data_IF_230959250632
#
_entry.id   IF_230959250632
#
_cell.length_a   1.000
_cell.length_b   1.000
_cell.length_c   1.000
_cell.angle_alpha   90.00
_cell.angle_beta   90.00
_cell.angle_gamma   90.00
#
_symmetry.space_group_name_H-M   'P 1'
#
loop_
_entity.id
_entity.type
_entity.pdbx_description
1 polymer ?
#
# COMPACT_ATOMS: atom_id res chain seq x y z
N UNK A 1 -22.72 3.40 1.25
CA UNK A 1 -22.10 3.67 1.01
C UNK A 1 -21.31 3.70 1.15
N UNK A 2 -21.43 3.47 0.91
CA UNK A 2 -20.83 3.17 0.93
C UNK A 2 -19.87 3.49 1.38
N UNK A 3 -19.54 4.12 1.79
CA UNK A 3 -18.63 3.57 2.06
C UNK A 3 -18.40 3.08 2.35
N UNK A 4 -18.07 2.82 1.86
CA UNK A 4 -17.47 2.26 2.59
C UNK A 4 -16.63 2.47 3.38
N UNK A 5 -17.38 2.09 3.23
CA UNK A 5 -16.77 2.03 4.05
C UNK A 5 -15.99 2.16 4.38
N UNK A 6 -15.47 3.59 4.38
CA UNK A 6 -14.65 3.80 4.65
C UNK A 6 -14.62 4.11 5.92
N UNK A 7 -14.10 3.09 6.88
CA UNK A 7 -14.19 3.59 8.53
C UNK A 7 -13.22 4.33 8.75
N UNK A 8 -12.24 4.63 7.69
CA UNK A 8 -11.05 5.68 8.09
C UNK A 8 -11.04 6.99 7.93
N UNK A 9 -10.93 7.65 8.64
CA UNK A 9 -10.57 9.36 8.61
C UNK A 9 -9.47 9.92 7.27
N UNK A 10 -9.15 8.88 7.19
CA UNK A 10 -8.25 9.60 5.27
C UNK A 10 -9.21 9.77 4.44
N UNK A 11 -10.45 9.02 4.43
CA UNK A 11 -10.72 9.28 3.21
C UNK A 11 -11.75 10.34 3.40
N UNK A 12 -12.29 11.14 1.90
CA UNK A 12 -13.28 12.03 2.09
C UNK A 12 -14.57 11.26 2.17
N UNK A 13 -15.39 12.18 3.03
CA UNK A 13 -16.91 11.70 2.99
C UNK A 13 -17.26 11.86 1.64
N UNK A 14 -17.90 10.51 1.49
CA UNK A 14 -18.72 9.94 0.01
C UNK A 14 -18.43 9.85 -1.19
N UNK A 15 -16.70 10.14 -1.02
CA UNK A 15 -15.75 9.44 -1.57
C UNK A 15 -15.32 8.26 -2.15
N UNK A 16 -14.65 8.31 -1.54
CA UNK A 16 -13.81 6.75 -0.91
C UNK A 16 -12.83 6.63 -1.91
N UNK A 17 -12.35 7.48 -2.35
CA UNK A 17 -11.30 7.31 -3.45
C UNK A 17 -9.56 8.36 -3.03
N UNK A 18 -9.90 9.08 -1.80
CA UNK A 18 -8.67 9.88 -1.74
C UNK A 18 -8.59 9.79 -0.35
N UNK A 19 -7.41 10.10 0.18
CA UNK A 19 -6.70 10.10 1.44
C UNK A 19 -6.87 11.49 1.60
N UNK A 20 -7.40 11.70 3.17
CA UNK A 20 -7.92 12.95 3.49
C UNK A 20 -6.31 13.74 3.63
N UNK A 21 -5.38 12.73 4.34
CA UNK A 21 -4.45 13.14 4.71
C UNK A 21 -2.84 12.04 3.77
N UNK A 22 -2.32 12.85 3.32
CA UNK A 22 -1.13 11.71 2.78
C UNK A 22 0.92 12.76 2.72
N UNK A 23 1.48 12.21 3.57
CA UNK A 23 2.39 12.71 3.88
C UNK A 23 3.27 12.69 2.88
N UNK A 24 3.69 14.43 2.29
CA UNK A 24 4.64 14.48 1.30
C UNK A 24 5.79 13.76 0.89
N UNK A 25 6.19 13.26 1.95
CA UNK A 25 7.71 12.64 1.65
C UNK A 25 7.47 10.58 1.81
N UNK A 26 6.32 10.84 2.53
CA UNK A 26 6.20 8.74 2.08
C UNK A 26 5.40 9.03 0.47
N UNK A 27 4.64 9.80 0.22
CA UNK A 27 4.37 9.64 -1.33
C UNK A 27 4.90 9.79 -2.44
N UNK A 28 6.33 11.07 -2.16
CA UNK A 28 7.52 11.18 -3.11
C UNK A 28 8.71 9.68 -3.04
N UNK A 29 8.66 9.66 -1.64
CA UNK A 29 9.67 7.90 -1.39
C UNK A 29 8.34 7.20 -2.29
N UNK A 30 7.64 6.59 -1.71
CA UNK A 30 6.60 5.41 -2.69
C UNK A 30 6.19 6.10 -4.10
N UNK A 31 6.32 6.46 -4.80
CA UNK A 31 6.23 7.05 -6.24
C UNK A 31 7.61 6.66 -6.69
N UNK A 32 8.84 7.16 -6.38
CA UNK A 32 9.69 7.06 -6.69
C UNK A 32 10.44 5.69 -6.93
N UNK A 33 9.80 4.57 -5.57
CA UNK A 33 10.15 3.34 -5.80
C UNK A 33 9.39 2.69 -6.46
N UNK A 34 8.29 3.00 -6.89
CA UNK A 34 7.10 2.98 -7.96
C UNK A 34 8.01 2.67 -9.35
N UNK A 35 8.52 3.87 -9.46
CA UNK A 35 8.70 4.54 -11.40
C UNK A 35 10.30 3.31 -11.01
N UNK A 36 10.76 2.77 -10.28
CA UNK A 36 11.97 1.81 -10.51
C UNK A 36 11.20 0.84 -10.77
N UNK A 37 10.54 0.11 -9.95
CA UNK A 37 10.14 -1.12 -9.85
C UNK A 37 9.49 -1.21 -11.31
N UNK A 38 8.66 -0.17 -12.28
CA UNK A 38 8.18 -0.38 -13.28
C UNK A 38 9.59 -0.65 -14.46
N UNK A 39 10.60 0.15 -13.94
CA UNK A 39 11.85 -0.06 -14.77
C UNK A 39 12.08 -1.54 -14.72
N UNK A 40 12.11 -2.10 -13.47
CA UNK A 40 12.68 -3.67 -13.31
C UNK A 40 11.57 -4.21 -13.83
N UNK A 41 10.28 -3.94 -13.89
CA UNK A 41 9.46 -5.09 -15.17
C UNK A 41 9.49 -5.18 -16.22
N UNK A 42 9.72 -3.97 -16.76
CA UNK A 42 10.03 -3.64 -18.38
C UNK A 42 11.34 -4.71 -18.39
N UNK A 43 12.43 -4.70 -17.43
CA UNK A 43 13.99 -5.46 -17.51
C UNK A 43 13.15 -7.06 -17.89
N UNK A 44 12.07 -7.55 -16.99
CA UNK A 44 11.48 -8.92 -16.57
C UNK A 44 11.33 -9.13 -18.22
N UNK A 45 10.58 -8.39 -18.97
CA UNK A 45 9.88 -8.78 -19.85
C UNK A 45 10.77 -9.17 -20.63
N UNK A 46 11.79 -8.20 -21.00
CA UNK A 46 13.23 -8.39 -21.66
C UNK A 46 13.78 -9.84 -21.65
N UNK A 47 14.09 -10.03 -20.27
CA UNK A 47 14.55 -11.26 -20.01
C UNK A 47 13.61 -12.18 -20.31
N UNK A 48 12.54 -12.35 -20.52
CA UNK A 48 11.39 -13.31 -20.55
C UNK A 48 11.29 -13.51 -22.37
N UNK A 49 11.71 -11.85 -23.29
CA UNK A 49 11.37 -12.20 -24.17
C UNK A 49 12.38 -12.80 -25.38
N UNK A 50 14.25 -12.65 -24.44
CA UNK A 50 15.33 -13.30 -25.02
C UNK A 50 15.08 -14.86 -24.35
N UNK A 51 14.04 -14.98 -23.56
CA UNK A 51 14.75 -16.60 -22.87
C UNK A 51 15.65 -17.14 -22.12
N UNK A 52 15.87 -15.91 -21.37
CA UNK A 52 16.72 -15.93 -20.51
C UNK A 52 16.66 -17.20 -19.45
N UNK A 53 17.87 -17.81 -18.73
CA UNK A 53 17.43 -18.80 -17.54
C UNK A 53 17.00 -18.41 -16.48
N UNK A 54 15.85 -19.27 -16.69
CA UNK A 54 14.53 -19.48 -15.41
C UNK A 54 14.66 -18.89 -14.46
N UNK A 55 15.99 -19.37 -13.45
CA UNK A 55 16.86 -19.31 -11.90
C UNK A 55 16.88 -17.65 -12.04
N UNK A 56 17.68 -16.90 -13.47
CA UNK A 56 18.09 -15.43 -13.04
C UNK A 56 16.60 -14.70 -13.11
N UNK A 57 15.32 -15.46 -13.74
CA UNK A 57 14.28 -14.40 -14.17
C UNK A 57 13.60 -14.42 -12.69
N UNK A 58 13.69 -15.59 -12.31
CA UNK A 58 12.97 -16.17 -10.75
C UNK A 58 13.57 -14.72 -9.78
N UNK A 59 15.08 -14.65 -10.03
CA UNK A 59 15.59 -14.12 -8.32
C UNK A 59 15.17 -12.67 -9.24
N UNK A 60 14.85 -12.18 -10.10
CA UNK A 60 14.85 -11.20 -10.76
C UNK A 60 13.37 -10.81 -9.54
N UNK A 61 12.02 -11.16 -10.35
CA UNK A 61 10.90 -11.92 -9.62
C UNK A 61 10.80 -11.42 -7.90
N UNK A 62 11.46 -12.23 -7.39
CA UNK A 62 12.03 -11.87 -6.45
C UNK A 62 12.44 -10.60 -5.74
N UNK A 63 13.39 -10.13 -6.47
CA UNK A 63 13.44 -8.86 -5.84
C UNK A 63 12.58 -7.56 -5.90
N UNK A 64 11.45 -7.90 -7.47
CA UNK A 64 10.14 -7.21 -7.60
C UNK A 64 9.47 -6.99 -6.71
N UNK A 65 9.00 -8.63 -6.31
CA UNK A 65 8.13 -8.47 -5.19
C UNK A 65 8.48 -7.87 -3.73
N UNK A 66 10.05 -7.93 -3.19
CA UNK A 66 10.67 -7.17 -2.22
C UNK A 66 10.28 -6.00 -2.36
N UNK A 67 10.56 -5.26 -3.44
CA UNK A 67 10.50 -3.57 -3.66
C UNK A 67 8.78 -2.97 -3.34
N UNK A 68 8.13 -4.15 -3.69
CA UNK A 68 6.20 -4.01 -3.67
C UNK A 68 6.28 -3.85 -2.17
N UNK A 69 7.06 -4.66 -1.55
CA UNK A 69 6.65 -5.33 -0.29
C UNK A 69 7.06 -4.00 0.24
N UNK A 70 8.25 -3.38 0.18
CA UNK A 70 8.51 -1.53 0.89
C UNK A 70 7.12 -1.02 0.64
N UNK A 71 6.58 -0.34 -0.53
CA UNK A 71 5.89 0.11 -0.89
C UNK A 71 4.53 0.12 -0.25
N UNK A 72 4.22 -1.29 0.43
CA UNK A 72 3.02 -1.49 1.05
C UNK A 72 3.54 -0.83 2.49
N UNK A 73 4.63 -1.32 2.58
CA UNK A 73 4.69 -0.76 3.87
C UNK A 73 5.30 0.64 4.60
N UNK A 74 4.77 1.33 3.47
CA UNK A 74 5.17 2.97 3.61
C UNK A 74 3.76 3.04 3.28
N UNK A 75 3.26 2.68 2.32
CA UNK A 75 1.55 3.33 2.41
C UNK A 75 1.20 2.46 3.80
N UNK A 76 0.87 1.36 4.74
CA UNK A 76 0.33 1.06 5.31
C UNK A 76 1.38 2.35 6.69
N UNK A 77 2.40 1.94 6.84
CA UNK A 77 2.79 3.52 7.82
C UNK A 77 1.78 5.02 7.87
N UNK A 78 1.41 5.85 6.54
CA UNK A 78 1.10 6.88 6.48
C UNK A 78 -0.61 6.17 7.16
N UNK A 79 -1.32 5.35 6.62
CA UNK A 79 -2.47 5.27 6.72
C UNK A 79 -2.17 4.97 8.28
N UNK A 80 -1.49 4.49 9.17
CA UNK A 80 -1.60 4.19 10.30
C UNK A 80 -1.48 5.17 11.09
N UNK A 81 -0.26 6.40 10.65
CA UNK A 81 -0.06 7.61 11.25
C UNK A 81 -0.59 8.85 11.41
N UNK A 82 -1.77 8.42 10.06
CA UNK A 82 -3.09 9.63 10.06
C UNK A 82 -4.55 8.95 9.97
N UNK A 83 -4.82 8.21 9.23
CA UNK A 83 -6.29 7.46 9.26
C UNK A 83 -6.07 6.62 10.71
N UNK A 84 -5.51 5.98 10.91
CA UNK A 84 -6.35 5.09 12.15
C UNK A 84 -6.29 5.72 13.48
N UNK A 85 -4.76 6.27 13.41
CA UNK A 85 -4.59 7.66 14.54
C UNK A 85 -6.41 8.27 14.97
N UNK A 86 -6.26 9.13 13.35
CA UNK A 86 -7.64 9.93 13.34
C UNK A 86 -8.70 9.38 14.11
N UNK A 87 -9.41 7.95 13.56
CA UNK A 87 -10.28 7.32 13.76
C UNK A 87 -10.12 7.22 15.61
N UNK A 88 -9.00 6.56 15.87
CA UNK A 88 -8.84 6.16 17.14
C UNK A 88 -9.44 7.45 18.69
N UNK A 89 -8.56 8.71 17.90
CA UNK A 89 -8.99 9.62 18.71
C UNK A 89 -10.14 9.87 18.82
N UNK A 90 -11.27 10.05 17.58
CA UNK A 90 -12.41 10.36 17.84
C UNK A 90 -13.07 10.29 19.06
N UNK A 91 -13.01 9.42 19.41
CA UNK A 91 -13.58 8.66 20.57
C UNK A 91 -14.96 8.31 19.82
N UNK A 92 -15.32 7.73 18.84
CA UNK A 92 -16.05 7.06 18.41
C UNK A 92 -16.08 5.63 18.09
N UNK A 93 -16.96 4.73 19.04
CA UNK A 93 -16.50 3.11 18.96
C UNK A 93 -16.82 2.63 17.77
N UNK A 94 -17.55 3.28 17.17
CA UNK A 94 -17.84 2.62 15.78
C UNK A 94 -17.04 2.64 14.53
N UNK A 95 -16.25 4.28 14.75
CA UNK A 95 -14.88 4.51 14.04
C UNK A 95 -13.91 3.92 14.33
N UNK A 96 -13.69 3.48 15.93
CA UNK A 96 -12.38 2.36 16.05
C UNK A 96 -12.54 1.43 15.81
N UNK A 97 -13.64 0.75 15.96
CA UNK A 97 -14.43 -0.47 15.92
C UNK A 97 -14.01 -1.15 14.63
N UNK A 98 -14.53 -0.32 13.36
CA UNK A 98 -14.35 -0.23 12.10
C UNK A 98 -12.89 -0.56 11.20
N UNK A 99 -12.10 0.87 12.45
CA UNK A 99 -10.50 0.81 12.02
C UNK A 99 -9.80 -0.31 12.19
N UNK A 100 -9.90 -1.03 13.52
CA UNK A 100 -9.46 -2.07 13.89
C UNK A 100 -9.76 -3.12 13.10
N UNK A 101 -10.73 -3.55 12.40
CA UNK A 101 -11.03 -4.76 11.49
C UNK A 101 -10.12 -4.01 10.70
N UNK A 102 -10.07 -2.91 10.00
CA UNK A 102 -9.71 -2.78 8.56
C UNK A 102 -8.10 -3.19 8.72
N UNK A 103 -7.65 -2.88 9.90
CA UNK A 103 -6.11 -3.03 9.97
C UNK A 103 -5.86 -4.62 10.13
N UNK A 104 -6.88 -4.96 10.82
CA UNK A 104 -6.23 -6.75 10.94
C UNK A 104 -6.49 -6.99 9.30
N UNK A 105 -7.43 -7.10 8.70
CA UNK A 105 -7.34 -7.41 7.04
C UNK A 105 -6.21 -6.84 6.71
N UNK A 106 -5.59 -5.85 6.43
CA UNK A 106 -4.92 -4.83 5.79
C UNK A 106 -3.46 -5.80 6.32
N UNK A 107 -2.89 -6.33 7.51
CA UNK A 107 -1.95 -6.97 8.57
C UNK A 107 -2.04 -8.59 7.40
N UNK A 108 -3.16 -8.70 7.88
CA UNK A 108 -3.24 -10.15 7.04
C UNK A 108 -3.45 -10.33 5.44
N UNK A 109 -3.54 -9.32 4.65
CA UNK A 109 -3.18 -9.42 3.24
C UNK A 109 -1.56 -9.35 2.71
N UNK A 110 -0.91 -8.87 4.05
CA UNK A 110 0.50 -7.85 3.35
C UNK A 110 1.14 -8.59 4.53
N UNK A 111 1.00 -9.92 4.87
CA UNK A 111 1.61 -10.88 6.01
C UNK A 111 2.87 -11.62 5.21
N UNK A 112 2.65 -12.36 4.35
CA UNK A 112 3.31 -12.71 3.63
C UNK A 112 4.78 -12.31 2.90
#
# INVERSE_FOLDING_TARGET
>A
MSEPVIPCACARPGDGTHAVAVDPEIKHAVLTRLRRIEGQVRGLQKMVEDERYCADVLIQVSSVQEALRGVSRSLLQNHLKHCAAEAIRSNDPERSEAMYEELLELVFRNAR
#
